data_IF_043474676196
#
_entry.id   IF_043474676196
#
_cell.length_a   1.000
_cell.length_b   1.000
_cell.length_c   1.000
_cell.angle_alpha   90.00
_cell.angle_beta   90.00
_cell.angle_gamma   90.00
#
_symmetry.space_group_name_H-M   'P 1'
#
loop_
_entity.id
_entity.type
_entity.pdbx_description
1 polymer ?
#
# COMPACT_ATOMS: atom_id res chain seq x y z
N UNK A 1 -17.37 -34.27 3.75
CA UNK A 1 -17.25 -34.17 2.52
C UNK A 1 -17.71 -32.78 2.96
N UNK A 2 -16.60 -31.35 3.07
CA UNK A 2 -16.72 -30.15 3.30
C UNK A 2 -17.35 -29.46 1.83
N UNK A 3 -18.76 -28.61 1.75
CA UNK A 3 -18.99 -28.23 0.39
C UNK A 3 -18.09 -27.11 0.30
N UNK A 4 -17.38 -27.09 -1.04
CA UNK A 4 -16.90 -25.58 -1.30
C UNK A 4 -17.99 -25.03 -2.01
N UNK A 5 -18.06 -23.53 -1.32
CA UNK A 5 -19.41 -22.90 -1.80
C UNK A 5 -18.05 -22.14 -3.04
N UNK A 6 -18.77 -22.72 -4.38
CA UNK A 6 -18.26 -22.19 -5.61
C UNK A 6 -19.23 -20.90 -6.35
N UNK A 7 -19.38 -20.18 -5.09
CA UNK A 7 -20.16 -18.63 -5.62
C UNK A 7 -18.87 -17.68 -5.81
N UNK A 8 -17.89 -17.75 -6.71
CA UNK A 8 -17.58 -16.43 -6.54
C UNK A 8 -18.33 -15.26 -7.43
N UNK A 9 -18.97 -14.92 -6.35
CA UNK A 9 -20.03 -13.64 -6.62
C UNK A 9 -18.99 -12.58 -7.33
N UNK A 10 -18.78 -12.35 -8.79
CA UNK A 10 -18.08 -10.75 -8.66
C UNK A 10 -19.46 -9.54 -8.56
N UNK A 11 -19.23 -9.07 -7.13
CA UNK A 11 -19.91 -8.10 -6.81
C UNK A 11 -19.13 -7.29 -7.57
N UNK A 12 -20.20 -6.15 -8.74
CA UNK A 12 -19.55 -4.55 -8.71
C UNK A 12 -18.89 -4.44 -7.12
N UNK A 13 -17.48 -3.48 -7.23
CA UNK A 13 -17.18 -2.70 -5.98
C UNK A 13 -18.07 -1.46 -5.83
N UNK A 14 -19.37 -1.67 -5.68
CA UNK A 14 -19.98 -0.62 -4.82
C UNK A 14 -19.68 0.15 -3.60
N UNK A 15 -18.92 1.17 -4.18
CA UNK A 15 -18.85 1.95 -2.92
C UNK A 15 -18.74 1.77 -1.50
N UNK A 16 -17.23 1.17 -1.37
CA UNK A 16 -17.48 0.74 0.25
C UNK A 16 -18.02 1.51 1.08
N UNK A 17 -19.36 0.68 1.88
CA UNK A 17 -20.07 2.09 2.45
C UNK A 17 -19.43 2.50 3.64
N UNK A 18 -18.93 1.86 3.99
CA UNK A 18 -17.45 2.29 5.09
C UNK A 18 -16.69 3.40 4.85
N UNK A 19 -16.34 3.14 3.99
CA UNK A 19 -15.36 4.36 3.33
C UNK A 19 -15.95 5.48 2.93
N UNK A 20 -17.28 5.77 2.59
CA UNK A 20 -18.42 6.69 2.16
C UNK A 20 -17.26 7.91 2.50
N UNK A 21 -16.83 8.65 1.61
CA UNK A 21 -16.57 9.92 1.62
C UNK A 21 -15.15 10.24 1.64
N UNK A 22 -14.23 9.02 2.30
CA UNK A 22 -12.37 8.59 2.13
C UNK A 22 -11.82 8.92 0.92
N UNK A 23 -12.79 9.22 -0.53
CA UNK A 23 -12.29 9.03 -1.72
C UNK A 23 -11.73 7.80 -1.96
N UNK A 24 -11.60 6.70 -1.40
CA UNK A 24 -10.91 5.47 -1.68
C UNK A 24 -11.97 4.85 -3.26
N UNK A 25 -10.86 4.87 -4.00
CA UNK A 25 -11.19 4.27 -5.45
C UNK A 25 -11.02 3.05 -5.63
N UNK A 26 -10.43 1.90 -4.81
CA UNK A 26 -10.54 0.36 -4.73
C UNK A 26 -9.86 0.09 -3.59
N UNK A 27 -10.22 -0.97 -2.84
CA UNK A 27 -9.12 -1.81 -1.98
C UNK A 27 -9.36 -3.25 -2.12
N UNK A 28 -8.44 -4.06 -2.36
CA UNK A 28 -8.11 -5.13 -2.25
C UNK A 28 -7.57 -6.12 -1.27
N UNK A 29 -8.34 -7.15 -0.95
CA UNK A 29 -7.61 -7.87 0.66
C UNK A 29 -7.34 -8.96 -0.16
N UNK A 30 -6.34 -9.61 -0.06
CA UNK A 30 -5.39 -11.57 -0.35
C UNK A 30 -4.99 -11.65 1.28
N UNK A 31 -5.66 -12.84 1.04
CA UNK A 31 -5.15 -13.46 2.22
C UNK A 31 -4.74 -15.02 2.24
N UNK A 32 -3.51 -15.82 2.49
CA UNK A 32 -3.45 -16.92 2.22
C UNK A 32 -3.18 -17.77 3.96
N UNK A 33 -3.24 -18.51 4.77
CA UNK A 33 -2.96 -19.35 5.54
C UNK A 33 -2.31 -20.24 5.04
N UNK A 34 -1.06 -20.89 5.18
CA UNK A 34 -0.19 -21.97 5.50
C UNK A 34 -0.81 -23.28 5.96
N UNK A 35 -1.44 -24.25 5.31
CA UNK A 35 -1.79 -25.65 5.24
C UNK A 35 -1.40 -26.81 5.40
N UNK A 36 -0.15 -27.59 6.57
CA UNK A 36 0.52 -28.46 5.96
C UNK A 36 -0.27 -29.89 6.59
N UNK A 37 -0.08 -31.34 5.83
CA UNK A 37 -0.51 -32.45 6.92
C UNK A 37 0.57 -33.16 7.11
N UNK A 38 0.00 -33.37 8.25
CA UNK A 38 1.36 -34.52 9.30
C UNK A 38 1.07 -36.00 8.75
N UNK A 39 2.01 -36.49 8.63
CA UNK A 39 2.05 -38.10 8.70
C UNK A 39 1.01 -39.06 8.74
N UNK A 40 0.24 -38.49 9.81
CA UNK A 40 -1.22 -38.68 10.46
C UNK A 40 -2.22 -38.64 9.57
N UNK A 41 -2.69 -37.37 8.23
CA UNK A 41 -3.29 -36.60 7.37
C UNK A 41 -4.15 -36.20 8.49
N UNK A 42 -3.31 -35.11 9.69
CA UNK A 42 -3.80 -34.18 10.70
C UNK A 42 -3.48 -32.74 9.71
N UNK A 43 -4.12 -31.66 9.65
CA UNK A 43 -3.90 -30.99 9.43
C UNK A 43 -3.28 -29.80 10.35
N UNK A 44 -2.16 -29.30 9.87
CA UNK A 44 -1.50 -27.82 10.52
C UNK A 44 -1.73 -26.90 10.08
N UNK A 45 -2.24 -25.88 10.56
CA UNK A 45 -2.52 -24.78 10.35
C UNK A 45 -1.20 -23.74 10.71
N UNK A 46 -0.89 -23.28 9.73
CA UNK A 46 0.21 -21.89 9.89
C UNK A 46 -0.34 -20.52 10.06
N UNK A 47 0.42 -19.76 10.74
CA UNK A 47 0.06 -18.66 10.39
C UNK A 47 -0.45 -17.69 9.19
N UNK A 48 -1.65 -16.72 9.22
CA UNK A 48 -2.34 -16.31 8.13
C UNK A 48 -1.89 -15.11 7.73
N UNK A 49 -0.69 -14.81 6.64
CA UNK A 49 -0.20 -14.04 6.07
C UNK A 49 -1.38 -13.16 4.91
N UNK A 50 -1.28 -12.09 4.27
CA UNK A 50 -1.84 -11.07 3.44
C UNK A 50 -1.24 -9.94 2.85
N UNK A 51 -1.63 -9.56 1.94
CA UNK A 51 -1.59 -8.60 1.27
C UNK A 51 -2.92 -7.18 1.48
N UNK A 52 -2.79 -6.48 1.74
CA UNK A 52 -4.15 -5.51 1.42
C UNK A 52 -3.44 -4.16 0.77
N UNK A 53 -3.99 -3.47 -0.84
CA UNK A 53 -3.76 -2.76 -1.83
C UNK A 53 -4.64 -1.81 -1.58
N UNK A 54 -5.03 -0.61 -1.20
CA UNK A 54 -5.84 0.28 -1.25
C UNK A 54 -5.58 1.35 -2.54
N UNK A 55 -6.62 2.14 -3.20
CA UNK A 55 -6.34 3.32 -4.24
C UNK A 55 -7.00 4.34 -3.78
N UNK A 56 -6.77 5.20 -3.45
CA UNK A 56 -7.69 6.99 -3.40
C UNK A 56 -7.34 7.85 -4.01
N UNK A 57 -8.09 8.83 -3.79
CA UNK A 57 -7.94 10.33 -4.78
C UNK A 57 -7.28 10.82 -3.63
N UNK A 58 -5.90 12.06 -4.14
CA UNK A 58 -5.54 12.38 -3.07
C UNK A 58 -5.96 13.52 -2.84
N UNK A 59 -6.13 14.26 -1.70
CA UNK A 59 -6.43 15.91 -1.30
C UNK A 59 -5.36 16.95 -2.20
N UNK A 60 -5.87 17.36 -3.21
CA UNK A 60 -5.16 18.79 -3.29
C UNK A 60 -5.44 19.86 -2.80
N UNK A 61 -3.75 20.43 -1.94
CA UNK A 61 -4.23 20.96 -0.83
C UNK A 61 -4.02 22.72 -1.11
N UNK A 62 -5.10 22.81 -2.68
CA UNK A 62 -4.66 24.71 -3.68
C UNK A 62 -3.56 24.61 -4.23
N UNK A 63 -2.99 23.33 -5.04
CA UNK A 63 -1.67 23.27 -5.58
C UNK A 63 -2.47 23.03 -7.12
N UNK A 64 -1.80 24.52 -8.00
CA UNK A 64 -2.02 24.01 -9.09
C UNK A 64 -0.72 23.00 -10.17
N UNK A 65 -0.86 21.53 -10.10
CA UNK A 65 0.03 20.85 -10.69
C UNK A 65 -0.40 21.10 -12.42
N UNK A 66 0.31 21.65 -13.67
CA UNK A 66 0.65 21.22 -14.50
C UNK A 66 1.24 20.38 -15.07
N UNK A 67 1.89 20.06 -14.57
CA UNK A 67 2.71 18.69 -14.83
C UNK A 67 2.80 17.49 -14.68
N UNK A 68 2.89 16.11 -14.77
CA UNK A 68 2.85 15.05 -14.63
C UNK A 68 3.90 14.73 -13.08
N UNK A 69 3.88 13.89 -12.28
CA UNK A 69 4.46 14.45 -11.05
C UNK A 69 4.47 12.96 -10.13
N UNK A 70 4.93 12.21 -9.41
CA UNK A 70 5.37 10.89 -9.03
C UNK A 70 5.78 11.15 -7.64
N UNK A 71 5.46 10.00 -6.77
CA UNK A 71 6.46 10.10 -5.42
C UNK A 71 6.24 8.46 -4.92
N UNK A 72 6.93 8.29 -4.07
CA UNK A 72 6.55 6.54 -3.49
C UNK A 72 8.04 6.45 -2.84
N UNK A 73 7.64 5.34 -2.18
CA UNK A 73 8.71 4.80 -1.46
C UNK A 73 8.11 3.18 -0.92
N UNK A 74 9.44 2.67 -1.06
CA UNK A 74 9.21 0.77 -0.86
C UNK A 74 9.95 0.71 0.77
N UNK A 75 9.30 -0.13 1.25
CA UNK A 75 9.41 -0.71 2.64
C UNK A 75 9.78 -2.09 1.97
N UNK A 76 11.22 -2.51 2.79
CA UNK A 76 11.33 -4.27 2.69
C UNK A 76 11.26 -4.70 3.94
N UNK A 77 10.45 -6.09 4.06
CA UNK A 77 10.24 -6.71 5.57
C UNK A 77 10.58 -8.21 5.13
N UNK A 78 11.41 -8.61 6.15
CA UNK A 78 11.77 -9.74 6.25
C UNK A 78 10.45 -10.53 7.49
N UNK A 79 10.00 -11.41 6.62
CA UNK A 79 9.20 -12.21 7.67
C UNK A 79 9.74 -13.05 8.48
N UNK A 80 9.36 -13.22 9.73
CA UNK A 80 9.68 -14.52 10.77
C UNK A 80 8.53 -14.69 11.57
N UNK A 81 8.35 -16.21 11.55
CA UNK A 81 7.58 -16.41 12.72
C UNK A 81 8.18 -17.38 13.44
N UNK A 82 7.65 -17.08 14.42
CA UNK A 82 7.59 -16.89 16.25
C UNK A 82 6.85 -18.53 16.57
N UNK A 83 6.98 -19.15 17.38
CA UNK A 83 6.36 -20.39 17.85
C UNK A 83 6.64 -20.72 19.29
N UNK A 84 5.79 -19.67 19.82
CA UNK A 84 5.55 -19.99 21.79
C UNK A 84 4.49 -20.41 22.08
N UNK A 85 4.62 -21.41 22.80
CA UNK A 85 3.52 -22.17 23.64
C UNK A 85 2.28 -22.91 22.66
N UNK A 86 2.89 -22.91 21.39
CA UNK A 86 1.78 -23.36 20.55
C UNK A 86 1.08 -22.06 20.04
N UNK A 87 1.14 -21.23 19.66
CA UNK A 87 1.03 -20.05 19.02
C UNK A 87 1.80 -19.34 17.85
N UNK A 88 1.40 -19.51 17.14
CA UNK A 88 2.38 -19.22 15.70
C UNK A 88 2.35 -17.61 15.22
N UNK A 89 3.18 -16.90 15.38
CA UNK A 89 3.29 -15.59 15.52
C UNK A 89 3.69 -14.81 14.54
N UNK A 90 3.52 -14.34 13.51
CA UNK A 90 4.35 -14.09 12.21
C UNK A 90 4.69 -11.80 12.51
N UNK A 91 5.75 -12.22 12.78
CA UNK A 91 6.73 -10.95 12.88
C UNK A 91 7.64 -10.28 11.97
N UNK A 92 6.59 -9.12 11.31
CA UNK A 92 7.73 -8.25 10.07
C UNK A 92 8.91 -7.72 10.36
N UNK A 93 9.80 -7.80 10.07
CA UNK A 93 11.28 -7.21 10.30
C UNK A 93 11.76 -6.33 8.99
N UNK A 94 12.01 -5.15 9.82
CA UNK A 94 12.40 -4.12 8.65
C UNK A 94 13.71 -4.37 7.97
N UNK A 95 13.80 -4.49 6.73
CA UNK A 95 15.43 -4.64 6.18
C UNK A 95 15.60 -3.69 5.55
N UNK A 96 16.78 -2.77 6.32
CA UNK A 96 17.84 -1.73 6.23
C UNK A 96 17.02 -0.47 5.52
N UNK A 97 17.57 0.04 4.67
CA UNK A 97 17.00 1.66 3.80
C UNK A 97 15.92 1.17 2.99
N UNK A 98 14.85 2.58 3.45
CA UNK A 98 13.81 2.90 2.74
C UNK A 98 14.52 3.83 1.33
N UNK A 99 13.86 3.46 0.30
CA UNK A 99 14.24 3.89 -0.77
C UNK A 99 12.56 4.88 -1.12
N UNK A 100 13.29 6.07 -0.64
CA UNK A 100 11.84 6.87 -1.48
C UNK A 100 12.13 7.84 -2.60
N UNK A 101 11.11 8.60 -3.56
CA UNK A 101 12.00 8.98 -4.56
C UNK A 101 10.58 10.04 -4.88
N UNK A 102 11.01 11.09 -5.73
CA UNK A 102 9.72 12.35 -5.81
C UNK A 102 10.45 12.38 -7.32
N UNK A 103 9.44 12.97 -8.18
CA UNK A 103 9.76 12.91 -9.16
C UNK A 103 8.87 14.17 -9.83
N UNK A 104 9.07 15.46 -11.02
CA UNK A 104 7.91 16.32 -10.94
C UNK A 104 7.72 17.12 -9.86
N UNK A 105 6.57 18.02 -10.14
CA UNK A 105 5.85 18.55 -9.08
C UNK A 105 4.98 17.94 -8.50
N UNK A 106 5.00 17.70 -6.77
CA UNK A 106 4.56 17.37 -6.16
C UNK A 106 3.52 18.16 -4.76
N UNK A 107 2.49 17.30 -4.29
CA UNK A 107 1.77 17.72 -3.55
C UNK A 107 2.67 18.46 -1.98
N UNK A 108 2.61 19.33 -1.73
CA UNK A 108 2.87 20.12 -0.23
C UNK A 108 3.15 19.14 0.76
N UNK A 109 1.73 18.05 0.94
CA UNK A 109 1.45 16.90 1.67
C UNK A 109 2.92 15.78 1.82
N UNK A 110 3.75 15.92 0.85
CA UNK A 110 4.59 15.01 0.34
C UNK A 110 6.16 15.85 0.90
N UNK A 111 7.01 15.01 2.02
CA UNK A 111 8.05 15.04 2.01
C UNK A 111 9.15 14.33 2.29
N UNK A 112 10.54 14.18 1.81
CA UNK A 112 11.80 13.53 1.61
C UNK A 112 12.83 14.23 1.27
N UNK A 113 13.81 13.48 2.40
CA UNK A 113 14.85 14.04 2.73
C UNK A 113 15.76 13.54 1.56
N UNK A 114 16.11 14.70 0.34
CA UNK A 114 16.91 14.05 -0.86
C UNK A 114 18.36 13.90 -0.55
N UNK A 115 18.66 12.65 -1.72
CA UNK A 115 20.14 12.69 -0.96
C UNK A 115 20.88 12.70 -2.99
N UNK A 116 20.11 12.58 -3.71
CA UNK A 116 20.58 12.80 -5.05
C UNK A 116 19.68 12.46 -6.30
N UNK A 117 19.70 14.08 -6.78
CA UNK A 117 18.73 14.08 -7.93
C UNK A 117 19.64 14.11 -9.35
N UNK A 118 18.55 13.28 -10.14
CA UNK A 118 19.26 13.23 -11.85
C UNK A 118 17.57 13.85 -12.77
N UNK A 119 18.58 13.60 -13.81
CA UNK A 119 17.32 14.22 -14.74
C UNK A 119 16.63 13.11 -15.77
N UNK A 120 15.37 12.68 -15.46
CA UNK A 120 14.90 11.75 -16.38
C UNK A 120 14.15 12.40 -17.38
N UNK A 121 14.20 11.48 -18.52
CA UNK A 121 13.60 12.03 -19.78
C UNK A 121 12.41 10.69 -20.21
N UNK A 122 11.61 10.77 -20.83
CA UNK A 122 10.76 10.10 -21.17
C UNK A 122 10.09 10.64 -22.02
N UNK A 123 9.44 9.84 -23.48
CA UNK A 123 8.44 9.60 -24.40
C UNK A 123 8.32 8.35 -25.16
N UNK A 124 7.23 8.49 -25.26
CA UNK A 124 6.12 7.22 -25.56
C UNK A 124 5.97 7.32 -27.08
N UNK A 125 6.32 6.18 -27.76
CA UNK A 125 5.87 6.27 -29.37
C UNK A 125 4.33 5.87 -29.44
N UNK A 126 3.71 5.39 -28.36
CA UNK A 126 2.23 5.08 -28.26
C UNK A 126 1.35 6.71 -28.69
N UNK A 127 2.66 7.89 -28.73
CA UNK A 127 1.66 9.39 -28.39
C UNK A 127 1.42 9.94 -30.34
N UNK A 128 2.09 8.92 -30.48
CA UNK A 128 2.11 9.11 -32.29
C UNK A 128 3.21 10.02 -32.63
N UNK A 129 3.20 10.59 -33.69
CA UNK A 129 4.88 11.25 -34.63
C UNK A 129 5.02 12.21 -34.21
N UNK A 130 4.25 13.50 -33.71
CA UNK A 130 4.23 14.36 -32.59
C UNK A 130 4.10 13.89 -31.16
N UNK A 131 5.34 12.83 -30.63
CA UNK A 131 4.97 12.39 -28.97
C UNK A 131 5.89 13.66 -28.08
N UNK A 132 4.75 13.93 -27.30
CA UNK A 132 5.10 15.01 -26.08
C UNK A 132 6.62 13.98 -25.30
N UNK A 133 7.44 14.87 -24.95
CA UNK A 133 8.35 14.37 -24.31
C UNK A 133 8.23 15.00 -23.00
N UNK A 134 8.62 14.16 -21.50
CA UNK A 134 8.25 14.58 -20.58
C UNK A 134 10.26 14.92 -19.57
N UNK A 135 10.21 15.37 -19.34
CA UNK A 135 11.62 15.96 -18.92
C UNK A 135 11.20 16.45 -16.95
N UNK A 136 11.65 15.67 -16.46
CA UNK A 136 11.24 15.66 -14.76
C UNK A 136 12.90 15.22 -14.36
N UNK A 137 12.76 16.53 -12.92
CA UNK A 137 13.96 16.19 -12.10
C UNK A 137 13.50 14.75 -11.28
N UNK A 138 14.22 13.90 -11.49
CA UNK A 138 14.36 12.49 -10.27
C UNK A 138 14.96 13.34 -9.35
N UNK A 139 14.30 12.92 -7.70
CA UNK A 139 15.26 12.86 -6.77
C UNK A 139 14.78 11.46 -5.73
N UNK A 140 15.87 10.97 -5.43
CA UNK A 140 16.53 10.10 -4.32
C UNK A 140 16.60 10.55 -3.27
N UNK A 141 16.00 9.84 -2.00
CA UNK A 141 15.78 10.24 -0.87
C UNK A 141 15.64 9.02 0.10
N UNK A 142 14.94 9.14 1.63
CA UNK A 142 14.77 8.57 2.73
C UNK A 142 13.81 9.47 3.58
N UNK A 143 13.58 9.17 5.15
CA UNK A 143 12.68 9.85 5.74
C UNK A 143 11.57 10.33 4.82
N UNK A 144 10.62 9.81 3.72
CA UNK A 144 9.29 9.91 3.37
C UNK A 144 8.63 10.15 4.40
N UNK A 145 7.63 10.97 4.27
CA UNK A 145 6.06 11.38 4.76
C UNK A 145 5.04 11.83 4.30
N UNK A 146 4.03 11.55 3.93
CA UNK A 146 2.95 11.99 3.38
C UNK A 146 1.73 12.90 4.08
N UNK A 147 1.58 13.92 4.44
CA UNK A 147 0.12 14.11 5.61
C UNK A 147 -0.96 14.09 5.08
N UNK A 148 -1.49 13.81 3.77
CA UNK A 148 -2.92 13.89 3.33
C UNK A 148 -3.54 12.49 3.55
N UNK A 149 -5.10 13.23 3.34
CA UNK A 149 -5.77 12.07 3.47
C UNK A 149 -6.03 10.75 1.75
N UNK A 150 -6.79 10.04 2.35
CA UNK A 150 -7.17 9.16 3.41
C UNK A 150 -6.15 8.45 4.39
N UNK A 151 -4.99 8.06 3.73
CA UNK A 151 -3.93 7.50 5.41
C UNK A 151 -2.81 8.12 5.10
N UNK A 152 -2.76 8.85 6.11
CA UNK A 152 -1.28 10.04 6.43
C UNK A 152 -0.17 8.44 6.43
N UNK A 153 1.09 8.84 5.91
CA UNK A 153 2.52 7.70 5.88
C UNK A 153 3.19 9.27 6.76
N UNK A 154 4.05 8.06 7.69
CA UNK A 154 4.80 9.01 8.66
C UNK A 154 6.43 8.51 8.19
N UNK A 155 7.66 8.72 8.98
CA UNK A 155 8.91 8.25 8.80
C UNK A 155 8.93 7.08 9.23
N UNK A 156 8.22 7.06 10.76
CA UNK A 156 8.41 6.23 11.60
C UNK A 156 7.53 4.63 10.69
N UNK A 157 6.81 5.23 10.18
CA UNK A 157 5.84 3.49 9.58
C UNK A 157 7.10 2.90 8.80
N UNK A 158 8.46 2.85 8.92
CA UNK A 158 9.38 2.35 8.10
C UNK A 158 9.88 1.43 9.25
N UNK A 159 9.73 1.56 10.38
CA UNK A 159 9.49 0.29 12.03
C UNK A 159 8.49 0.18 12.83
N UNK A 160 7.53 1.07 12.45
CA UNK A 160 6.81 0.47 13.46
C UNK A 160 5.23 -0.29 12.33
N UNK A 161 4.99 -1.17 13.21
CA UNK A 161 3.41 -1.40 12.76
C UNK A 161 2.40 -0.60 12.57
N UNK A 162 1.31 -0.68 11.72
CA UNK A 162 0.47 0.59 11.12
C UNK A 162 -0.63 0.37 11.50
N UNK A 163 -1.20 1.12 12.82
CA UNK A 163 -2.77 0.90 12.82
C UNK A 163 -3.58 1.66 11.88
N UNK A 164 -4.34 0.64 10.97
CA UNK A 164 -5.27 1.37 9.96
C UNK A 164 -6.66 1.50 10.78
N UNK A 165 -7.03 2.88 10.72
CA UNK A 165 -8.52 3.64 11.63
C UNK A 165 -9.71 3.21 10.79
N UNK A 166 -8.96 3.41 9.25
CA UNK A 166 -10.40 2.85 8.73
C UNK A 166 -11.27 2.00 8.72
N UNK A 167 -10.62 0.85 9.31
CA UNK A 167 -11.51 -0.64 9.41
C UNK A 167 -12.15 -0.41 11.25
N UNK A 168 -11.11 0.48 11.96
CA UNK A 168 -12.01 0.42 13.74
C UNK A 168 -12.87 1.14 13.72
N UNK A 169 -14.25 0.52 14.44
CA UNK A 169 -15.02 1.39 14.59
C UNK A 169 -16.56 1.34 13.94
N UNK A 170 -16.22 0.34 12.97
CA UNK A 170 -17.30 -0.29 12.07
C UNK A 170 -17.90 -0.97 12.10
N UNK A 171 -18.09 -2.04 12.98
CA UNK A 171 -18.48 -3.25 13.68
C UNK A 171 -18.51 -4.31 12.89
N UNK A 172 -17.60 -4.34 11.39
CA UNK A 172 -17.07 -4.97 10.70
C UNK A 172 -15.23 -5.17 10.47
N UNK A 173 -14.73 -5.58 12.02
CA UNK A 173 -13.42 -5.74 11.58
C UNK A 173 -13.35 -6.67 10.93
N UNK A 174 -12.63 -6.85 9.68
CA UNK A 174 -12.77 -7.46 8.59
C UNK A 174 -11.43 -8.60 9.02
N UNK A 175 -10.56 -8.46 9.98
CA UNK A 175 -8.96 -8.91 10.18
C UNK A 175 -9.32 -8.68 11.73
N UNK A 176 -10.02 -8.36 12.84
CA UNK A 176 -10.04 -8.31 14.07
C UNK A 176 -8.56 -8.94 14.71
N UNK A 177 -7.68 -7.65 15.22
CA UNK A 177 -6.87 -8.29 15.73
C UNK A 177 -5.01 -8.25 14.69
N UNK A 178 -5.34 -7.93 13.26
CA UNK A 178 -4.77 -7.61 12.44
C UNK A 178 -3.08 -6.95 12.64
N UNK A 179 -1.96 -7.25 12.94
CA UNK A 179 -1.35 -6.15 12.48
C UNK A 179 -0.72 -5.66 11.23
N UNK A 180 -1.18 -4.42 10.50
CA UNK A 180 -0.55 -4.03 9.17
C UNK A 180 0.87 -3.71 8.94
N UNK A 181 1.50 -3.52 8.27
CA UNK A 181 3.10 -2.81 7.76
C UNK A 181 2.50 -2.43 6.65
N UNK A 182 3.20 -1.13 6.26
CA UNK A 182 3.46 -0.55 4.98
C UNK A 182 4.22 -0.68 4.20
N UNK A 183 3.85 -2.14 3.16
CA UNK A 183 5.14 -2.54 2.37
C UNK A 183 5.65 -1.00 1.00
N UNK A 184 4.31 -0.31 0.84
CA UNK A 184 4.57 0.61 -0.41
C UNK A 184 3.59 1.76 -0.18
N UNK A 185 3.84 2.65 -0.78
CA UNK A 185 3.34 3.85 -0.97
C UNK A 185 3.54 4.78 -2.03
N UNK A 186 2.54 4.78 -3.17
CA UNK A 186 2.77 5.94 -4.38
C UNK A 186 1.68 7.21 -4.55
N UNK A 187 2.12 7.79 -4.58
CA UNK A 187 1.43 8.88 -5.50
C UNK A 187 1.67 9.30 -6.80
N UNK A 188 0.51 9.45 -7.56
CA UNK A 188 0.56 9.73 -9.01
C UNK A 188 -0.08 10.88 -8.98
N UNK A 189 -0.01 12.10 -10.41
CA UNK A 189 -0.70 12.79 -10.69
C UNK A 189 -0.88 12.81 -12.11
N UNK A 190 -0.86 12.59 -13.54
CA UNK A 190 -0.89 12.71 -14.63
C UNK A 190 -2.05 13.49 -15.11
N UNK A 191 -2.32 15.13 -14.92
CA UNK A 191 -3.11 15.94 -15.81
C UNK A 191 -4.11 15.44 -16.94
N UNK A 192 -5.08 15.41 -17.39
CA UNK A 192 -5.86 16.56 -16.25
C UNK A 192 -6.67 15.80 -15.59
N UNK A 193 -6.21 14.32 -14.98
CA UNK A 193 -6.84 13.99 -13.85
C UNK A 193 -6.37 14.07 -12.62
N UNK A 194 -7.56 13.52 -11.10
CA UNK A 194 -6.94 13.69 -10.38
C UNK A 194 -5.93 13.40 -9.63
N UNK A 195 -5.47 13.46 -9.09
CA UNK A 195 -4.09 12.49 -8.59
C UNK A 195 -4.76 11.52 -7.01
N UNK A 196 -3.76 10.44 -7.44
CA UNK A 196 -4.50 9.42 -6.58
C UNK A 196 -3.24 8.74 -5.40
N UNK A 197 -3.57 8.26 -4.53
CA UNK A 197 -2.63 7.48 -3.54
C UNK A 197 -2.65 6.26 -4.19
N UNK A 198 -1.90 5.26 -3.97
CA UNK A 198 -1.71 3.91 -4.03
C UNK A 198 -0.91 3.14 -2.63
N UNK A 199 -1.37 2.89 -1.60
CA UNK A 199 -0.79 1.81 -0.62
C UNK A 199 -0.81 0.32 -0.98
N UNK A 200 0.28 -0.55 -0.69
CA UNK A 200 -0.15 -1.54 -0.05
C UNK A 200 0.99 -1.77 1.65
N UNK A 201 -0.14 -2.94 1.95
CA UNK A 201 0.13 -3.09 3.87
C UNK A 201 0.17 -4.81 3.79
N UNK A 202 1.22 -5.23 4.30
CA UNK A 202 1.34 -6.53 4.48
C UNK A 202 0.77 -6.81 5.73
N UNK A 203 0.21 -8.06 5.79
CA UNK A 203 -0.78 -8.12 7.58
C UNK A 203 -0.94 -9.47 8.02
N UNK A 204 -0.77 -9.97 9.09
CA UNK A 204 -0.73 -10.85 9.57
C UNK A 204 -1.64 -10.88 11.16
N UNK A 205 -2.62 -11.89 11.28
CA UNK A 205 -3.26 -12.15 12.15
C UNK A 205 -2.99 -13.28 12.33
N UNK A 206 -3.63 -13.60 14.03
CA UNK A 206 -3.08 -14.77 14.28
C UNK A 206 -4.80 -15.44 14.26
N UNK A 207 -4.73 -16.10 13.72
CA UNK A 207 -6.11 -17.15 13.61
C UNK A 207 -6.29 -18.25 14.59
#
# INVERSE_FOLDING_TARGET
MATLDTLCNCNIAAEFPILRGLGIISANLRTNTDVTLTAANVPLYGATTGDISITAYAPLSGEDLKCPGRAGVSYNWDRRIECESGSLTTHFIPRGGIKAYVEGPITRNISITTVRGYTSFSASASSGPTTPYIYNLHQDGYNFSYSGDPIAVSSADSKNPKTLSIFTGTGVDILAGATYYLQSFSWEYTPPNVPTVSYSFLLSYDG
#
